data_IF_936234510314
#
_entry.id   IF_936234510314
#
_cell.length_a   1.000
_cell.length_b   1.000
_cell.length_c   1.000
_cell.angle_alpha   90.00
_cell.angle_beta   90.00
_cell.angle_gamma   90.00
#
_symmetry.space_group_name_H-M   'P 1'
#
loop_
_entity.id
_entity.type
_entity.pdbx_description
1 polymer ?
#
# COMPACT_ATOMS: atom_id res chain seq x y z
N UNK A 1 -0.45 -11.83 8.46
CA UNK A 1 -0.40 -11.03 7.70
C UNK A 1 -1.59 -9.78 7.00
N UNK A 2 -1.62 -8.90 6.71
CA UNK A 2 -2.41 -7.74 6.23
C UNK A 2 -2.33 -7.59 5.28
N UNK A 3 -3.30 -7.22 3.94
CA UNK A 3 -3.39 -6.89 2.53
C UNK A 3 -3.80 -5.56 2.70
N UNK A 4 -3.20 -3.81 2.58
CA UNK A 4 -3.52 -2.75 2.74
C UNK A 4 -4.11 -2.62 1.32
N UNK A 5 -5.35 -2.06 0.45
CA UNK A 5 -5.57 -1.50 -0.62
C UNK A 5 -5.66 -0.22 -0.62
N UNK A 6 -4.98 0.70 -0.84
CA UNK A 6 -4.84 2.46 -0.69
C UNK A 6 -5.26 2.91 -1.94
N UNK A 7 -6.56 3.73 -2.11
CA UNK A 7 -6.71 4.55 -3.55
C UNK A 7 -5.81 5.86 -3.53
N UNK A 8 -5.02 6.18 -4.18
CA UNK A 8 -3.72 7.12 -4.44
C UNK A 8 -4.58 7.70 -5.81
N UNK A 9 -5.55 8.88 -5.65
CA UNK A 9 -6.59 9.35 -7.07
C UNK A 9 -6.48 8.08 -8.09
N UNK A 10 -6.05 8.28 -9.22
CA UNK A 10 -6.53 7.11 -10.36
C UNK A 10 -5.78 6.36 -10.25
N UNK A 11 -4.59 5.78 -8.98
CA UNK A 11 -3.85 4.37 -8.99
C UNK A 11 -4.36 3.98 -7.66
N UNK A 12 -4.12 2.65 -7.65
CA UNK A 12 -3.89 1.69 -6.70
C UNK A 12 -2.93 1.51 -5.94
N UNK A 13 -2.20 1.61 -4.95
CA UNK A 13 -1.19 0.98 -3.91
C UNK A 13 -1.70 -0.23 -2.92
N UNK A 14 -0.74 -1.32 -3.38
CA UNK A 14 -1.17 -2.46 -2.44
C UNK A 14 -0.03 -2.72 -1.20
N UNK A 15 -0.35 -2.62 -0.29
CA UNK A 15 0.79 -3.04 0.86
C UNK A 15 0.78 -4.38 1.60
N UNK A 16 1.35 -4.93 1.13
CA UNK A 16 1.63 -6.07 2.36
C UNK A 16 2.77 -5.79 3.59
N UNK A 17 1.76 -6.24 4.74
CA UNK A 17 2.28 -6.13 6.03
C UNK A 17 2.16 -6.52 7.00
N UNK A 18 2.03 -7.24 8.71
CA UNK A 18 1.97 -7.50 9.80
C UNK A 18 -0.02 -7.78 9.93
N UNK A 19 -0.40 -8.37 10.61
CA UNK A 19 -1.84 -7.86 11.13
C UNK A 19 -1.51 -6.96 12.00
N UNK A 20 -1.08 -7.14 12.67
CA UNK A 20 -0.60 -6.30 13.83
C UNK A 20 0.01 -5.09 13.76
N UNK A 21 1.26 -4.74 12.56
CA UNK A 21 1.35 -3.39 12.05
C UNK A 21 -0.12 -2.67 11.62
N UNK A 22 -0.84 -3.60 10.68
CA UNK A 22 -2.30 -3.06 10.47
C UNK A 22 -3.38 -2.32 11.45
N UNK A 23 -3.16 -2.96 12.21
CA UNK A 23 -4.27 -2.81 14.07
C UNK A 23 -3.34 -1.91 14.84
N UNK A 24 -1.92 -1.70 14.74
CA UNK A 24 -1.39 -0.70 15.61
C UNK A 24 -1.06 0.80 15.20
N UNK A 25 -1.63 0.69 13.82
CA UNK A 25 -1.41 2.29 12.71
C UNK A 25 -3.30 2.42 12.62
N UNK A 26 -4.20 1.82 13.30
CA UNK A 26 -5.84 2.10 13.03
C UNK A 26 -6.38 1.95 12.10
N UNK A 27 -6.08 1.19 11.14
CA UNK A 27 -6.26 1.38 9.42
C UNK A 27 -7.17 0.74 9.76
N UNK A 28 -8.35 1.17 8.80
CA UNK A 28 -9.75 0.96 8.91
C UNK A 28 -9.77 1.39 7.57
N UNK A 29 -11.26 0.47 6.59
CA UNK A 29 -11.73 0.78 5.68
C UNK A 29 -11.91 2.41 5.17
N UNK A 30 -12.12 3.21 4.58
CA UNK A 30 -12.48 4.20 4.66
C UNK A 30 -11.90 5.58 5.32
N UNK A 31 -10.80 5.26 6.02
CA UNK A 31 -9.72 6.34 6.83
C UNK A 31 -8.74 6.99 5.79
N UNK A 32 -8.22 7.93 6.07
CA UNK A 32 -7.08 8.99 5.08
C UNK A 32 -5.93 8.44 5.49
N UNK A 33 -4.79 7.62 4.65
CA UNK A 33 -3.87 6.95 5.03
C UNK A 33 -2.44 7.76 4.14
N UNK A 34 -1.52 7.69 4.38
CA UNK A 34 0.39 7.70 3.63
C UNK A 34 0.58 6.42 3.06
N UNK A 35 0.78 6.74 1.75
CA UNK A 35 1.46 5.54 1.45
C UNK A 35 3.16 6.23 1.06
N UNK A 36 4.20 5.65 1.99
CA UNK A 36 5.39 6.03 1.11
C UNK A 36 6.22 4.46 0.67
N UNK A 37 7.00 5.06 -0.06
CA UNK A 37 7.53 3.71 -0.94
C UNK A 37 9.34 4.29 -1.14
N UNK A 38 9.77 3.27 -0.51
CA UNK A 38 11.19 3.41 -0.29
C UNK A 38 12.06 3.83 -1.67
N UNK A 39 12.26 4.84 -1.93
CA UNK A 39 12.86 4.78 -3.44
C UNK A 39 13.75 4.55 -3.92
N UNK A 40 14.80 3.42 -3.00
CA UNK A 40 15.91 3.01 -3.39
C UNK A 40 15.34 1.42 -4.41
N UNK A 41 14.14 1.09 -4.10
CA UNK A 41 13.48 -0.32 -3.87
C UNK A 41 12.24 0.14 -4.86
N UNK A 42 12.36 0.43 -6.47
CA UNK A 42 11.34 -0.06 -7.21
C UNK A 42 12.03 -1.00 -8.55
N UNK A 43 10.63 -1.23 -8.88
CA UNK A 43 10.94 -2.44 -9.77
C UNK A 43 10.01 -2.02 -11.44
N UNK A 44 10.79 -2.21 -12.53
CA UNK A 44 10.37 -1.13 -13.37
C UNK A 44 10.21 -2.30 -14.63
N UNK A 45 9.41 -2.16 -15.05
CA UNK A 45 9.08 -3.19 -16.21
C UNK A 45 8.23 -2.57 -17.70
N UNK A 46 8.23 -3.13 -18.83
CA UNK A 46 7.45 -3.03 -19.79
C UNK A 46 5.98 -3.78 -19.57
N UNK A 47 5.00 -2.75 -20.13
CA UNK A 47 3.62 -3.22 -20.44
C UNK A 47 3.80 -4.38 -21.15
N UNK A 48 3.33 -5.48 -20.26
CA UNK A 48 2.93 -6.81 -21.21
C UNK A 48 1.61 -5.95 -22.62
N UNK A 49 1.46 -7.09 -23.67
CA UNK A 49 0.78 -6.53 -24.49
C UNK A 49 -0.27 -7.52 -24.26
#
# INVERSE_FOLDING_TARGET
MAQVDLQCGPFRLVSLMTREAADDLGLEPGVLAIASVKATSVVVELPTR
#
